data_IF_180236443395
#
_entry.id   IF_180236443395
#
_cell.length_a   1.000
_cell.length_b   1.000
_cell.length_c   1.000
_cell.angle_alpha   90.00
_cell.angle_beta   90.00
_cell.angle_gamma   90.00
#
_symmetry.space_group_name_H-M   'P 1'
#
loop_
_entity.id
_entity.type
_entity.pdbx_description
1 polymer ?
#
# COMPACT_ATOMS: atom_id res chain seq x y z
N UNK A 1 9.75 23.34 -20.94
CA UNK A 1 8.71 22.31 -21.04
C UNK A 1 9.59 21.16 -20.66
N UNK A 2 10.79 21.06 -20.48
CA UNK A 2 11.67 19.88 -19.84
C UNK A 2 11.11 19.67 -18.47
N UNK A 3 10.92 21.17 -17.44
CA UNK A 3 10.51 21.31 -16.18
C UNK A 3 9.20 20.55 -15.87
N UNK A 4 8.59 21.16 -16.89
CA UNK A 4 6.78 20.45 -17.07
C UNK A 4 6.49 19.02 -16.89
N UNK A 5 7.63 18.67 -17.94
CA UNK A 5 7.85 17.13 -18.28
C UNK A 5 8.26 16.46 -17.00
N UNK A 6 8.91 17.22 -16.54
CA UNK A 6 9.63 16.69 -15.27
C UNK A 6 8.58 16.40 -13.93
N UNK A 7 8.12 17.50 -13.65
CA UNK A 7 6.59 17.46 -12.44
C UNK A 7 5.88 16.50 -12.88
N UNK A 8 5.13 17.15 -14.01
CA UNK A 8 4.14 15.46 -14.64
C UNK A 8 4.93 14.20 -14.06
N UNK A 9 6.24 13.71 -14.50
CA UNK A 9 6.38 12.29 -14.32
C UNK A 9 6.17 11.79 -12.82
N UNK A 10 7.14 13.15 -11.94
CA UNK A 10 7.40 13.18 -10.36
C UNK A 10 5.21 12.81 -10.11
N UNK A 11 4.54 13.62 -10.22
CA UNK A 11 2.97 13.52 -10.27
C UNK A 11 2.78 11.86 -10.62
N UNK A 12 3.09 11.45 -11.68
CA UNK A 12 2.35 10.59 -12.27
C UNK A 12 3.24 8.84 -11.27
N UNK A 13 4.48 9.22 -10.95
CA UNK A 13 5.52 8.22 -10.67
C UNK A 13 4.96 8.06 -8.87
N UNK A 14 4.44 8.86 -8.48
CA UNK A 14 3.81 8.34 -7.15
C UNK A 14 3.12 7.34 -6.99
N UNK A 15 1.23 7.37 -7.81
CA UNK A 15 0.75 6.53 -7.98
C UNK A 15 1.50 5.70 -8.32
N UNK A 16 2.27 5.68 -10.10
CA UNK A 16 3.27 4.11 -10.59
C UNK A 16 3.78 3.45 -9.61
N UNK A 17 4.60 3.79 -8.75
CA UNK A 17 5.36 3.64 -7.42
C UNK A 17 4.64 2.47 -6.70
N UNK A 18 3.03 2.92 -6.03
CA UNK A 18 2.13 2.28 -5.56
C UNK A 18 1.61 1.04 -6.22
N UNK A 19 1.42 1.31 -7.72
CA UNK A 19 0.58 0.45 -8.58
C UNK A 19 1.91 -0.78 -8.45
N UNK A 20 3.24 -0.36 -9.01
CA UNK A 20 4.07 -1.61 -8.86
C UNK A 20 4.56 -2.51 -7.69
N UNK A 21 4.19 -1.80 -6.63
CA UNK A 21 4.31 -2.33 -5.20
C UNK A 21 3.16 -3.65 -4.80
N UNK A 22 2.13 -3.23 -5.46
CA UNK A 22 0.59 -3.63 -5.18
C UNK A 22 0.86 -5.02 -5.70
N UNK A 23 0.14 -5.96 -5.23
CA UNK A 23 0.67 -7.59 -5.83
C UNK A 23 -0.42 -7.24 -7.36
N UNK A 24 0.03 -8.12 -7.95
CA UNK A 24 -1.11 -8.20 -9.40
C UNK A 24 -1.92 -9.68 -8.95
N UNK A 25 -1.29 -10.77 -8.74
CA UNK A 25 -2.17 -11.82 -8.38
C UNK A 25 -1.99 -11.94 -7.08
N UNK A 26 -2.80 -13.09 -6.59
CA UNK A 26 -2.60 -13.61 -5.33
C UNK A 26 -3.48 -14.97 -5.36
N UNK A 27 -2.96 -16.09 -5.08
CA UNK A 27 -3.56 -17.17 -4.58
C UNK A 27 -4.54 -17.38 -3.15
N UNK A 28 -5.80 -17.73 -3.76
CA UNK A 28 -6.19 -17.42 -2.65
C UNK A 28 -6.50 -19.32 -2.23
N UNK A 29 -7.05 -19.52 -1.02
CA UNK A 29 -7.27 -20.64 -0.37
C UNK A 29 -7.85 -21.70 -0.76
N UNK A 30 -8.51 -21.45 -2.15
CA UNK A 30 -9.41 -22.74 -3.07
C UNK A 30 -8.74 -22.75 -3.87
N UNK A 31 -7.06 -22.33 -4.17
CA UNK A 31 -6.42 -22.65 -5.29
C UNK A 31 -6.63 -21.70 -6.94
N UNK A 32 -7.95 -20.97 -6.87
CA UNK A 32 -8.07 -19.83 -7.74
C UNK A 32 -7.08 -19.07 -7.36
N UNK A 33 -7.01 -18.14 -8.31
CA UNK A 33 -5.86 -16.72 -8.61
C UNK A 33 -6.81 -15.69 -8.92
N UNK A 34 -6.61 -14.77 -7.87
CA UNK A 34 -7.47 -13.23 -7.62
C UNK A 34 -6.44 -12.21 -8.27
N UNK A 35 -7.10 -11.63 -9.53
CA UNK A 35 -6.44 -10.77 -9.64
C UNK A 35 -6.80 -9.16 -9.32
N UNK A 36 -5.73 -8.63 -8.74
CA UNK A 36 -5.79 -7.55 -8.24
C UNK A 36 -5.88 -5.63 -8.18
N UNK A 37 -5.07 -5.88 -9.62
CA UNK A 37 -5.44 -4.61 -10.34
C UNK A 37 -6.12 -4.11 -11.28
N UNK A 38 -8.01 -4.69 -10.78
CA UNK A 38 -8.73 -3.85 -11.77
C UNK A 38 -8.81 -2.28 -11.25
N UNK A 39 -9.65 -1.89 -12.48
CA UNK A 39 -10.26 -0.03 -12.04
C UNK A 39 -8.89 0.29 -11.82
N UNK A 40 -7.63 0.81 -13.02
CA UNK A 40 -6.71 1.32 -11.90
C UNK A 40 -6.98 2.83 -12.73
N UNK A 41 -7.68 3.04 -13.58
CA UNK A 41 -7.57 4.56 -13.43
C UNK A 41 -8.73 5.43 -12.64
N UNK A 42 -9.50 4.73 -11.99
CA UNK A 42 -10.59 4.87 -10.78
C UNK A 42 -9.28 5.07 -9.65
N UNK A 43 -8.59 3.91 -9.48
CA UNK A 43 -7.81 3.88 -8.80
C UNK A 43 -6.56 4.94 -8.45
N UNK A 44 -6.54 5.29 -9.31
CA UNK A 44 -5.37 6.46 -9.67
C UNK A 44 -5.76 7.95 -9.19
N UNK A 45 -7.19 7.83 -9.50
CA UNK A 45 -7.68 9.37 -9.66
C UNK A 45 -8.40 9.72 -7.55
N UNK A 46 -8.58 7.77 -7.15
CA UNK A 46 -8.40 7.97 -5.67
C UNK A 46 -7.31 8.42 -5.49
N UNK A 47 -6.13 7.52 -5.43
CA UNK A 47 -4.89 7.38 -4.75
C UNK A 47 -4.33 8.66 -4.75
N UNK A 48 -4.32 9.67 -6.18
CA UNK A 48 -4.05 10.91 -6.05
C UNK A 48 -5.02 12.10 -5.78
N UNK A 49 -6.27 11.32 -4.70
CA UNK A 49 -7.15 12.44 -4.26
C UNK A 49 -6.87 12.37 -2.55
N UNK A 50 -6.39 11.06 -2.43
CA UNK A 50 -5.97 10.66 -0.96
C UNK A 50 -4.86 11.54 -0.63
N UNK A 51 -3.91 10.87 -1.76
CA UNK A 51 -2.49 11.80 -1.38
C UNK A 51 -2.45 13.41 -1.48
N UNK A 52 -3.24 13.92 -1.70
CA UNK A 52 -3.17 15.67 -2.40
C UNK A 52 -1.87 15.93 -2.27
N UNK A 53 -1.52 15.32 -3.48
CA UNK A 53 0.19 15.65 -3.59
C UNK A 53 0.97 15.57 -2.71
N UNK A 54 0.84 15.35 -1.29
CA UNK A 54 1.72 14.98 -0.19
C UNK A 54 2.66 13.92 -0.58
N UNK A 55 3.93 14.36 -0.61
CA UNK A 55 5.03 13.32 -0.66
C UNK A 55 5.07 12.13 0.63
N UNK A 56 4.75 12.73 1.82
CA UNK A 56 4.59 12.20 2.78
C UNK A 56 3.73 11.45 3.33
N UNK A 57 2.08 11.56 2.71
CA UNK A 57 1.41 10.62 2.96
C UNK A 57 1.49 9.23 2.12
N UNK A 58 2.29 9.63 0.87
CA UNK A 58 2.16 8.95 -0.45
C UNK A 58 3.46 7.32 0.32
N UNK A 59 4.53 8.14 0.83
CA UNK A 59 5.56 7.62 1.80
C UNK A 59 5.06 6.63 2.76
N UNK A 60 3.92 7.59 3.64
CA UNK A 60 3.19 6.50 4.54
C UNK A 60 2.67 5.79 3.83
N UNK A 61 1.52 5.71 3.26
CA UNK A 61 0.94 4.88 2.81
C UNK A 61 1.94 3.59 2.25
N UNK A 62 2.55 4.08 1.22
CA UNK A 62 3.81 2.83 0.58
C UNK A 62 4.56 2.01 1.54
N UNK A 63 4.76 2.66 2.93
CA UNK A 63 4.99 1.94 4.11
C UNK A 63 4.25 0.66 4.61
N UNK A 64 3.15 1.28 4.78
CA UNK A 64 1.82 0.60 5.26
C UNK A 64 1.47 -0.66 4.21
N UNK A 65 1.48 -0.43 3.02
CA UNK A 65 1.05 -1.47 2.21
C UNK A 65 2.65 -2.41 1.93
N UNK A 66 3.98 -2.20 2.13
CA UNK A 66 4.92 -3.03 2.27
C UNK A 66 4.85 -3.77 3.39
N UNK A 67 4.22 -3.58 4.44
CA UNK A 67 4.37 -4.12 5.93
C UNK A 67 3.16 -5.16 6.05
N UNK A 68 2.49 -4.53 5.35
CA UNK A 68 0.95 -5.62 4.58
C UNK A 68 1.12 -6.92 4.10
N UNK A 69 2.02 -6.24 2.75
CA UNK A 69 2.38 -7.67 1.70
C UNK A 69 3.18 -8.32 3.15
N UNK A 70 4.45 -8.07 3.43
CA UNK A 70 5.67 -8.96 4.46
C UNK A 70 4.47 -9.35 5.13
N UNK A 71 3.66 -9.15 6.50
CA UNK A 71 3.23 -9.38 7.45
C UNK A 71 2.29 -10.68 6.44
N UNK A 72 1.88 -10.35 5.54
CA UNK A 72 0.74 -11.82 4.79
C UNK A 72 1.63 -12.81 4.33
N UNK A 73 2.97 -12.58 3.67
CA UNK A 73 3.75 -13.50 2.99
C UNK A 73 4.17 -13.90 4.17
N UNK A 74 4.15 -13.81 5.74
CA UNK A 74 4.90 -14.47 6.37
C UNK A 74 3.90 -15.37 7.30
N UNK A 75 3.21 -14.67 6.99
CA UNK A 75 1.31 -15.48 8.19
C UNK A 75 1.27 -16.72 6.63
N UNK A 76 1.23 -16.28 5.57
CA UNK A 76 0.04 -17.49 4.76
C UNK A 76 -0.87 -16.58 4.01
N UNK A 77 -1.34 -15.83 4.72
CA UNK A 77 -2.76 -14.67 4.18
C UNK A 77 -2.46 -13.81 3.03
N UNK A 78 -1.47 -14.04 1.87
CA UNK A 78 -1.30 -13.06 1.11
C UNK A 78 -2.75 -13.43 0.27
N UNK A 79 -3.53 -14.38 0.38
CA UNK A 79 -4.47 -14.87 -0.59
C UNK A 79 -5.74 -14.14 -0.02
N UNK A 80 -5.74 -13.37 1.28
CA UNK A 80 -6.80 -12.86 1.60
C UNK A 80 -6.95 -11.28 1.38
N UNK A 81 -6.02 -10.99 0.58
CA UNK A 81 -5.25 -9.21 0.17
C UNK A 81 -6.26 -8.72 -0.60
N UNK A 82 -7.19 -7.80 -0.33
CA UNK A 82 -8.07 -6.29 -0.86
C UNK A 82 -7.42 -6.18 -2.33
N UNK A 83 -8.47 -6.20 -3.54
CA UNK A 83 -8.26 -5.76 -4.64
C UNK A 83 -8.22 -3.99 -4.53
N UNK A 84 -7.32 -3.42 -5.38
CA UNK A 84 -6.62 -2.46 -5.17
C UNK A 84 -7.69 -1.31 -4.83
N UNK A 85 -9.12 -1.13 -5.51
CA UNK A 85 -9.75 -0.54 -5.54
C UNK A 85 -10.54 -0.39 -4.05
N UNK A 86 -11.15 -1.48 -3.37
CA UNK A 86 -11.06 -1.33 -1.86
C UNK A 86 -10.03 -1.65 -0.96
N UNK A 87 -8.90 -1.65 -1.43
CA UNK A 87 -8.00 -0.93 -0.86
C UNK A 87 -8.07 0.15 -0.08
N UNK A 88 -8.19 0.92 -1.07
CA UNK A 88 -7.93 2.27 -1.34
C UNK A 88 -9.09 2.97 -0.76
N UNK A 89 -10.59 2.38 -1.18
CA UNK A 89 -11.40 3.69 -0.77
C UNK A 89 -12.01 3.04 0.67
N UNK A 90 -11.32 1.68 1.31
CA UNK A 90 -11.31 1.14 2.68
C UNK A 90 -10.59 2.00 3.25
N UNK A 91 -9.18 2.99 2.95
CA UNK A 91 -8.40 2.83 3.60
C UNK A 91 -7.71 2.11 4.71
N UNK A 92 -7.53 0.64 4.15
CA UNK A 92 -6.91 -0.36 4.24
C UNK A 92 -5.38 -0.08 4.94
N UNK A 93 -4.50 0.85 4.55
CA UNK A 93 -3.42 1.39 5.14
C UNK A 93 -3.63 1.75 6.43
N UNK A 94 -4.78 2.46 7.16
CA UNK A 94 -5.24 2.63 8.42
C UNK A 94 -5.07 1.42 9.38
N UNK A 95 -5.38 0.08 8.91
CA UNK A 95 -5.43 -0.96 9.66
C UNK A 95 -4.16 -1.18 10.25
N UNK A 96 -3.07 -1.24 9.35
CA UNK A 96 -1.73 -1.49 10.17
C UNK A 96 -0.54 0.10 10.41
N UNK A 97 -1.12 1.11 10.52
CA UNK A 97 -0.65 2.30 11.43
C UNK A 97 -0.48 1.81 12.70
N UNK A 98 -1.16 1.05 13.39
CA UNK A 98 -1.26 1.37 15.06
C UNK A 98 -0.54 -0.11 14.87
N UNK A 99 0.06 -1.36 14.14
CA UNK A 99 0.68 -2.21 14.37
C UNK A 99 1.75 -1.53 13.84
N UNK A 100 2.27 -0.79 13.15
CA UNK A 100 3.49 -0.54 13.11
C UNK A 100 4.10 0.54 14.36
N UNK A 101 3.36 1.38 14.55
CA UNK A 101 3.35 2.37 15.89
C UNK A 101 3.83 0.83 17.23
N UNK A 102 3.24 0.25 16.76
CA UNK A 102 3.56 -0.75 18.78
C UNK A 102 4.75 -1.21 18.20
N UNK A 103 5.09 -1.45 17.20
CA UNK A 103 6.16 -2.25 17.10
C UNK A 103 7.64 -1.57 17.03
N UNK A 104 7.33 -0.22 16.80
CA UNK A 104 8.50 0.76 16.76
C UNK A 104 8.50 1.18 18.30
N UNK A 105 7.53 1.40 19.09
CA UNK A 105 7.54 1.53 20.64
C UNK A 105 8.11 0.27 21.32
N UNK A 106 7.88 -0.93 20.52
CA UNK A 106 8.64 -2.32 21.17
C UNK A 106 10.04 -2.53 20.90
N UNK A 107 10.39 -1.69 20.07
CA UNK A 107 11.93 -1.37 19.52
C UNK A 107 12.72 -0.24 20.42
N UNK A 108 11.61 0.74 20.42
CA UNK A 108 12.59 1.66 21.32
C UNK A 108 12.26 1.66 22.89
N UNK A 109 11.47 1.09 23.06
CA UNK A 109 11.85 0.65 24.80
C UNK A 109 12.30 -0.50 24.78
N UNK A 110 13.14 -1.32 24.28
CA UNK A 110 13.82 -2.70 24.68
C UNK A 110 12.68 -3.51 25.03
N UNK A 111 11.97 -3.71 25.21
CA UNK A 111 10.91 -4.43 25.34
C UNK A 111 10.77 -5.85 25.98
N UNK A 112 11.41 -6.00 25.92
CA UNK A 112 10.80 -6.83 26.46
C UNK A 112 10.40 -7.05 27.58
N UNK A 113 9.61 -7.19 27.85
CA UNK A 113 8.99 -7.11 28.43
C UNK A 113 8.13 -8.15 29.28
N UNK A 114 8.82 -9.13 28.72
CA UNK A 114 7.78 -9.81 29.99
C UNK A 114 8.39 -10.52 30.67
#
# INVERSE_FOLDING_TARGET
>A
KELLDFIKKNEQSMFDEFYEVFPIYVTRPDGTKGFLRSNVNKCRKEYNRIIGKSKAMHEHIMSCLRYEIDDKLQTGKIGYMKIMWKWLTQHEWECYEEQMNEQQNAELYGTTVI
#
